data_IF_516723817301
#
_entry.id   IF_516723817301
#
_cell.length_a   1.000
_cell.length_b   1.000
_cell.length_c   1.000
_cell.angle_alpha   90.00
_cell.angle_beta   90.00
_cell.angle_gamma   90.00
#
_symmetry.space_group_name_H-M   'P 1'
#
loop_
_entity.id
_entity.type
_entity.pdbx_description
1 polymer ?
#
# COMPACT_ATOMS: atom_id res chain seq x y z
N UNK A 1 -23.30 27.71 13.32
CA UNK A 1 -23.28 27.48 10.94
C UNK A 1 -22.52 25.97 11.50
N UNK A 2 -22.68 25.26 10.64
CA UNK A 2 -21.61 23.95 11.04
C UNK A 2 -20.33 24.30 9.77
N UNK A 3 -18.73 24.20 10.40
CA UNK A 3 -18.22 24.66 9.80
C UNK A 3 -17.58 23.75 8.49
N UNK A 4 -18.63 23.00 7.62
CA UNK A 4 -18.30 22.62 6.73
C UNK A 4 -19.00 22.89 5.52
N UNK A 5 -18.47 23.30 4.25
CA UNK A 5 -18.44 23.83 3.28
C UNK A 5 -18.35 22.68 2.30
N UNK A 6 -18.83 22.20 1.93
CA UNK A 6 -18.47 20.25 1.05
C UNK A 6 -18.79 20.84 -0.61
N UNK A 7 -18.59 20.34 -1.52
CA UNK A 7 -19.19 20.81 -2.66
C UNK A 7 -19.07 19.12 -3.12
N UNK A 8 -20.25 18.39 -3.21
CA UNK A 8 -20.06 17.01 -3.51
C UNK A 8 -19.70 16.60 -5.01
N UNK A 9 -19.86 17.59 -5.73
CA UNK A 9 -19.33 17.00 -7.22
C UNK A 9 -18.22 17.31 -7.16
N UNK A 10 -17.61 18.49 -6.76
CA UNK A 10 -15.88 18.27 -6.96
C UNK A 10 -15.24 17.20 -5.87
N UNK A 11 -15.51 16.49 -4.56
CA UNK A 11 -15.38 15.48 -3.96
C UNK A 11 -15.65 14.51 -4.77
N UNK A 12 -16.71 14.08 -5.61
CA UNK A 12 -16.50 12.80 -7.09
C UNK A 12 -15.78 12.74 -7.67
N UNK A 13 -15.36 14.16 -8.25
CA UNK A 13 -14.21 14.39 -9.09
C UNK A 13 -12.88 14.01 -8.34
N UNK A 14 -12.36 14.42 -7.00
CA UNK A 14 -11.33 14.14 -6.47
C UNK A 14 -11.40 12.31 -6.23
N UNK A 15 -12.38 11.91 -5.78
CA UNK A 15 -12.36 10.39 -5.67
C UNK A 15 -12.32 9.35 -6.50
N UNK A 16 -12.84 9.90 -8.08
CA UNK A 16 -12.91 9.16 -9.00
C UNK A 16 -11.15 8.79 -9.45
N UNK A 17 -10.62 10.64 -9.41
CA UNK A 17 -9.37 10.33 -10.28
C UNK A 17 -8.17 9.93 -9.24
N UNK A 18 -8.44 9.90 -8.01
CA UNK A 18 -7.75 9.33 -7.04
C UNK A 18 -7.81 7.59 -7.06
N UNK A 19 -9.04 7.24 -6.98
CA UNK A 19 -9.51 5.86 -6.93
C UNK A 19 -8.61 4.80 -8.31
N UNK A 20 -8.91 5.77 -9.64
CA UNK A 20 -8.19 5.68 -10.81
C UNK A 20 -6.35 5.45 -10.54
N UNK A 21 -5.85 6.25 -9.73
CA UNK A 21 -4.30 6.24 -9.60
C UNK A 21 -4.15 5.18 -8.33
N UNK A 22 -5.06 4.93 -7.56
CA UNK A 22 -4.84 3.97 -6.53
C UNK A 22 -4.56 2.74 -6.91
N UNK A 23 -5.77 2.37 -8.17
CA UNK A 23 -5.81 1.30 -8.90
C UNK A 23 -4.31 0.74 -9.47
N UNK A 24 -3.47 1.71 -9.89
CA UNK A 24 -2.32 1.58 -10.32
C UNK A 24 -1.37 0.76 -9.47
N UNK A 25 -1.71 1.22 -7.71
CA UNK A 25 -0.55 0.32 -7.20
C UNK A 25 -0.26 -0.80 -7.18
N UNK A 26 -1.01 -1.72 -7.44
CA UNK A 26 -1.15 -3.24 -7.52
C UNK A 26 -0.09 -3.28 -9.00
N UNK A 27 -0.92 -2.99 -9.85
CA UNK A 27 0.69 -3.35 -11.13
C UNK A 27 1.53 -1.94 -10.75
N UNK A 28 1.93 -0.96 -10.32
CA UNK A 28 3.63 -0.93 -9.50
C UNK A 28 4.22 -2.23 -8.85
N UNK A 29 3.08 -2.59 -7.83
CA UNK A 29 4.39 -3.68 -6.88
C UNK A 29 4.37 -4.84 -7.38
N UNK A 30 3.56 -5.06 -8.58
CA UNK A 30 3.92 -6.42 -9.16
C UNK A 30 5.27 -6.03 -10.15
N UNK A 31 5.17 -5.19 -11.08
CA UNK A 31 6.52 -4.63 -11.78
C UNK A 31 7.66 -4.51 -10.98
N UNK A 32 7.59 -4.02 -9.49
CA UNK A 32 8.65 -3.90 -8.98
C UNK A 32 8.96 -4.92 -8.20
N UNK A 33 8.31 -5.99 -7.92
CA UNK A 33 8.60 -7.32 -7.43
C UNK A 33 9.60 -8.33 -8.48
N UNK A 34 9.62 -8.28 -10.16
CA UNK A 34 9.43 -8.46 -11.12
C UNK A 34 10.66 -8.22 -11.19
N UNK A 35 11.56 -6.57 -11.15
CA UNK A 35 12.70 -6.00 -11.12
C UNK A 35 13.57 -6.60 -10.20
N UNK A 36 13.08 -6.40 -9.23
CA UNK A 36 13.75 -7.52 -7.94
C UNK A 36 14.56 -8.86 -8.10
N UNK A 37 13.42 -9.51 -9.10
CA UNK A 37 13.85 -10.87 -8.58
C UNK A 37 14.83 -10.93 -9.97
N UNK A 38 14.14 -9.93 -10.79
CA UNK A 38 15.49 -10.20 -12.35
C UNK A 38 16.36 -9.83 -12.11
N UNK A 39 16.59 -8.57 -10.72
CA UNK A 39 18.51 -8.41 -10.63
C UNK A 39 18.62 -9.27 -9.48
N UNK A 40 18.09 -10.05 -9.05
CA UNK A 40 17.88 -10.96 -7.79
C UNK A 40 19.20 -12.06 -8.69
N UNK A 41 18.55 -12.49 -9.95
CA UNK A 41 19.12 -13.47 -11.01
C UNK A 41 19.89 -13.29 -11.35
N UNK A 42 20.35 -11.49 -11.90
CA UNK A 42 21.55 -11.33 -12.50
C UNK A 42 22.94 -10.66 -11.43
N UNK A 43 22.18 -10.80 -10.48
CA UNK A 43 23.59 -9.80 -9.31
C UNK A 43 24.49 -10.95 -9.21
N UNK A 44 24.80 -12.14 -9.84
CA UNK A 44 26.04 -12.94 -9.93
C UNK A 44 26.07 -13.68 -8.48
N UNK A 45 27.27 -14.43 -8.58
CA UNK A 45 27.54 -15.21 -7.38
C UNK A 45 28.44 -14.89 -6.66
N UNK A 46 28.53 -13.80 -5.88
CA UNK A 46 29.59 -13.59 -4.61
C UNK A 46 29.32 -14.27 -3.98
N UNK A 47 29.71 -15.61 -3.69
CA UNK A 47 29.93 -16.70 -2.21
C UNK A 47 30.29 -15.81 -1.04
N UNK A 48 29.39 -16.57 0.07
CA UNK A 48 29.25 -15.70 1.36
C UNK A 48 30.83 -15.94 1.83
N UNK A 49 31.31 -16.93 1.06
CA UNK A 49 32.75 -17.45 2.03
C UNK A 49 34.19 -17.61 0.80
N UNK A 50 35.47 -16.27 1.18
CA UNK A 50 36.41 -16.10 0.12
C UNK A 50 37.20 -17.09 -0.46
N UNK A 51 36.26 -18.39 -0.98
CA UNK A 51 36.66 -19.13 -1.08
C UNK A 51 36.62 -19.26 -3.00
N UNK A 52 38.28 -19.52 -3.41
CA UNK A 52 37.72 -19.45 -5.27
C UNK A 52 37.27 -20.42 -5.59
N UNK A 53 36.69 -20.32 -6.70
CA UNK A 53 36.52 -20.95 -7.45
C UNK A 53 35.17 -22.20 -7.67
N UNK A 54 34.43 -22.14 -8.10
CA UNK A 54 33.65 -23.79 -8.11
C UNK A 54 32.13 -23.54 -8.34
N UNK A 55 31.37 -23.68 -9.31
CA UNK A 55 30.27 -23.53 -9.76
C UNK A 55 29.23 -22.33 -9.41
N UNK A 56 28.15 -21.95 -10.27
CA UNK A 56 27.61 -20.85 -10.16
C UNK A 56 26.35 -21.11 -8.59
N UNK A 57 26.75 -20.52 -7.68
CA UNK A 57 25.77 -20.68 -6.72
C UNK A 57 24.35 -19.65 -7.08
N UNK A 58 23.24 -19.86 -7.12
CA UNK A 58 22.66 -19.72 -7.48
C UNK A 58 22.01 -18.53 -6.23
N UNK A 59 22.26 -17.33 -6.46
CA UNK A 59 22.35 -16.08 -5.35
C UNK A 59 23.02 -15.88 -4.42
N UNK A 60 24.35 -14.95 -5.00
CA UNK A 60 25.22 -14.47 -3.77
C UNK A 60 24.56 -13.51 -3.05
N UNK A 61 25.38 -13.11 -2.21
CA UNK A 61 24.98 -12.40 -0.82
C UNK A 61 24.07 -10.89 -1.30
N UNK A 62 24.57 -10.31 -2.55
CA UNK A 62 23.48 -9.76 -2.96
C UNK A 62 22.03 -9.83 -3.44
N UNK A 63 21.51 -11.52 -3.55
CA UNK A 63 19.91 -11.92 -4.07
C UNK A 63 19.75 -12.00 -2.70
N UNK A 64 20.53 -12.92 -1.67
CA UNK A 64 19.74 -12.55 -0.18
C UNK A 64 19.60 -10.94 0.13
N UNK A 65 20.33 -10.02 0.38
CA UNK A 65 19.86 -8.31 0.75
C UNK A 65 18.57 -8.51 -0.09
N UNK A 66 18.54 -8.28 -1.95
CA UNK A 66 17.71 -8.41 -2.38
C UNK A 66 16.17 -8.74 -2.11
N UNK A 67 15.99 -10.30 -1.80
CA UNK A 67 15.05 -11.38 -1.13
C UNK A 67 14.53 -10.51 0.38
N UNK A 68 15.36 -9.98 1.37
CA UNK A 68 15.05 -9.22 2.29
C UNK A 68 14.60 -7.94 2.16
N UNK A 69 15.39 -7.27 1.30
CA UNK A 69 14.86 -6.09 0.89
C UNK A 69 13.25 -6.11 0.06
N UNK A 70 12.85 -6.99 -0.93
CA UNK A 70 11.72 -6.99 -1.43
C UNK A 70 10.93 -7.24 -0.45
N UNK A 71 10.97 -8.39 0.46
CA UNK A 71 9.67 -8.66 1.74
C UNK A 71 9.68 -7.45 2.65
N UNK A 72 10.39 -6.21 3.15
CA UNK A 72 10.19 -5.59 3.40
C UNK A 72 9.27 -4.65 2.78
N UNK A 73 9.73 -4.40 1.74
CA UNK A 73 9.22 -3.26 0.53
C UNK A 73 7.59 -3.57 0.16
N UNK A 74 7.88 -4.89 -0.01
CA UNK A 74 6.25 -5.59 -0.54
C UNK A 74 5.27 -5.33 0.62
N UNK A 75 5.74 -5.01 2.33
CA UNK A 75 4.81 -4.93 3.39
C UNK A 75 4.52 -3.52 3.24
N UNK A 76 5.74 -2.60 3.27
CA UNK A 76 5.64 -1.18 2.99
C UNK A 76 4.38 -0.90 1.65
N UNK A 77 4.54 -1.18 0.49
CA UNK A 77 3.79 -1.26 -0.78
C UNK A 77 2.05 -1.62 -0.40
N UNK A 78 2.07 -2.58 0.69
CA UNK A 78 0.85 -2.96 0.82
C UNK A 78 0.17 -2.08 2.01
N UNK A 79 0.77 -1.75 3.32
CA UNK A 79 0.61 -0.19 3.60
C UNK A 79 -0.08 0.74 3.03
N UNK A 80 0.86 1.05 2.29
CA UNK A 80 0.58 2.23 1.32
C UNK A 80 -0.71 2.11 0.76
N UNK A 81 -1.27 1.04 0.08
CA UNK A 81 -2.18 0.35 -0.85
C UNK A 81 -3.55 0.37 0.63
N UNK A 82 -3.16 -0.08 1.41
CA UNK A 82 -4.24 -0.15 2.50
C UNK A 82 -5.01 0.99 3.10
N UNK A 83 -3.39 2.10 3.04
CA UNK A 83 -3.95 3.57 3.83
C UNK A 83 -4.63 4.15 2.74
N UNK A 84 -4.24 3.90 1.34
CA UNK A 84 -5.15 4.83 -0.09
C UNK A 84 -6.31 4.62 0.29
N UNK A 85 -6.60 3.02 0.66
CA UNK A 85 -8.30 2.51 0.64
C UNK A 85 -9.35 2.98 1.42
N UNK A 86 -8.38 3.32 2.82
CA UNK A 86 -9.06 3.67 3.62
C UNK A 86 -9.46 4.99 3.54
N UNK A 87 -8.45 5.82 3.19
CA UNK A 87 -8.40 7.28 3.10
C UNK A 87 -9.38 7.67 2.27
N UNK A 88 -9.56 6.90 0.69
CA UNK A 88 -10.94 7.09 0.05
C UNK A 88 -12.19 6.83 0.36
N UNK A 89 -12.15 5.70 1.07
CA UNK A 89 -13.55 4.74 2.34
C UNK A 89 -14.20 6.16 2.81
N UNK A 90 -13.16 6.83 3.50
CA UNK A 90 -13.47 7.63 4.90
C UNK A 90 -13.91 9.07 4.08
N UNK A 91 -13.05 9.59 2.94
CA UNK A 91 -14.10 10.92 2.02
C UNK A 91 -15.49 9.95 1.37
N UNK A 92 -15.30 8.88 0.77
CA UNK A 92 -16.77 8.67 0.59
C UNK A 92 -18.29 8.69 1.56
N UNK A 93 -17.61 8.30 2.56
CA UNK A 93 -18.06 8.18 3.97
C UNK A 93 -18.73 9.64 4.37
N UNK A 94 -17.72 10.33 4.84
CA UNK A 94 -17.81 11.18 5.08
C UNK A 94 -18.53 12.64 4.32
N UNK A 95 -18.60 12.41 3.05
CA UNK A 95 -19.17 12.96 2.03
C UNK A 95 -20.99 12.37 1.94
N UNK A 96 -20.88 11.27 2.81
CA UNK A 96 -22.53 10.83 2.17
C UNK A 96 -22.92 10.96 3.70
N UNK A 97 -22.35 10.63 5.13
CA UNK A 97 -22.83 11.43 6.38
C UNK A 97 -23.24 13.28 6.11
N UNK A 98 -21.98 14.40 5.18
CA UNK A 98 -22.87 15.13 5.36
C UNK A 98 -24.11 15.56 4.52
N UNK A 99 -24.57 15.00 3.17
CA UNK A 99 -25.26 14.66 2.63
C UNK A 99 -26.30 14.77 3.22
N UNK A 100 -26.40 13.37 4.07
CA UNK A 100 -27.73 13.23 5.18
C UNK A 100 -27.68 14.00 6.06
N UNK A 101 -27.11 15.21 5.96
CA UNK A 101 -27.16 16.21 7.07
C UNK A 101 -26.57 15.88 8.97
N UNK A 102 -25.80 14.41 8.28
CA UNK A 102 -25.16 14.09 9.76
C UNK A 102 -23.80 14.47 9.83
N UNK A 103 -23.23 15.10 10.34
CA UNK A 103 -21.94 16.05 10.59
C UNK A 103 -21.05 15.00 11.81
N UNK A 104 -21.97 14.56 12.50
CA UNK A 104 -20.81 14.03 13.39
C UNK A 104 -20.79 13.29 12.88
N UNK A 105 -21.16 12.12 12.25
CA UNK A 105 -20.89 10.36 11.47
C UNK A 105 -20.02 11.10 10.42
N UNK A 106 -19.75 11.95 9.85
CA UNK A 106 -18.98 13.10 8.77
C UNK A 106 -17.88 13.20 9.61
N UNK A 107 -17.58 13.66 10.97
CA UNK A 107 -16.57 13.99 11.59
C UNK A 107 -15.46 12.84 11.81
N UNK A 108 -16.78 12.24 12.44
CA UNK A 108 -16.61 10.51 12.94
C UNK A 108 -15.56 9.67 11.50
N UNK A 109 -16.45 9.92 10.46
CA UNK A 109 -16.00 9.10 9.28
C UNK A 109 -14.38 9.65 8.97
N UNK A 110 -14.06 11.01 8.82
CA UNK A 110 -12.66 11.32 8.99
C UNK A 110 -11.96 11.16 9.71
N UNK A 111 -12.11 11.35 11.02
CA UNK A 111 -11.14 10.54 12.47
C UNK A 111 -11.16 9.06 12.14
N UNK A 112 -11.61 7.95 11.95
CA UNK A 112 -11.37 6.62 11.85
C UNK A 112 -10.60 6.05 10.28
N UNK A 113 -10.76 7.25 9.32
CA UNK A 113 -9.85 7.00 8.43
C UNK A 113 -8.45 7.51 8.34
N UNK A 114 -8.19 8.46 9.48
CA UNK A 114 -7.17 8.95 10.00
C UNK A 114 -5.95 7.79 10.86
N UNK A 115 -6.83 7.01 10.77
CA UNK A 115 -6.53 5.59 11.79
C UNK A 115 -5.18 4.90 11.18
N UNK A 116 -3.55 4.09 11.33
CA UNK A 116 -3.11 3.47 10.30
C UNK A 116 -4.25 2.18 10.04
N UNK A 117 -3.38 1.50 8.69
CA UNK A 117 -3.67 0.45 8.53
C UNK A 117 -3.20 -0.28 9.32
N UNK A 118 -4.10 -1.78 9.85
CA UNK A 118 -3.44 -2.80 10.54
C UNK A 118 -3.21 -3.74 9.36
N UNK A 119 -1.93 -4.07 9.51
CA UNK A 119 -1.86 -5.34 8.37
C UNK A 119 -1.31 -6.64 9.53
N UNK A 120 -1.60 -7.01 10.11
CA UNK A 120 -1.53 -8.02 11.19
C UNK A 120 -2.78 -9.40 10.25
N UNK A 121 -1.81 -10.18 10.07
CA UNK A 121 -3.15 -10.91 9.76
C UNK A 121 -3.52 -12.18 11.06
N UNK A 122 -2.89 -12.12 12.71
CA UNK A 122 -3.21 -12.79 13.37
C UNK A 122 -4.25 -12.04 14.40
N UNK A 123 -4.83 -10.33 14.13
CA UNK A 123 -5.65 -10.25 14.63
C UNK A 123 -7.31 -10.18 14.39
N UNK A 124 -8.19 -10.23 15.69
CA UNK A 124 -9.01 -10.51 15.73
C UNK A 124 -9.60 -9.53 15.04
N UNK A 125 -10.39 -9.10 13.56
CA UNK A 125 -11.14 -8.21 13.05
C UNK A 125 -10.54 -7.59 11.69
N UNK A 126 -9.22 -7.85 11.27
CA UNK A 126 -8.77 -7.66 10.31
C UNK A 126 -9.46 -8.39 8.99
N UNK A 127 -10.50 -8.07 8.14
CA UNK A 127 -11.50 -7.93 7.33
C UNK A 127 -10.41 -8.62 6.10
N UNK A 128 -10.68 -9.85 6.12
CA UNK A 128 -10.02 -10.25 4.53
C UNK A 128 -11.18 -9.86 3.46
N UNK A 129 -11.15 -8.78 2.65
CA UNK A 129 -11.81 -8.20 1.40
C UNK A 129 -11.07 -9.24 0.19
#
# INVERSE_FOLDING_TARGET
>A
MSGWDLKPQGIQGVLKTTGETASHIETHAKSYGEHLTSAATNAGTISAEGGGGGEKAAGGLVALALSQYAEHAATDLKFIAARAGKSLQGAVDATTAYLNGDQEMAAEAQRKALSAPDLDPMKPGVQTS
#
